data_IF_030211611416
#
_entry.id   IF_030211611416
#
_cell.length_a   1.000
_cell.length_b   1.000
_cell.length_c   1.000
_cell.angle_alpha   90.00
_cell.angle_beta   90.00
_cell.angle_gamma   90.00
#
_symmetry.space_group_name_H-M   'P 1'
#
loop_
_entity.id
_entity.type
_entity.pdbx_description
1 polymer ?
#
# COMPACT_ATOMS: atom_id res chain seq x y z
N UNK A 1 10.95 4.81 -11.40
CA UNK A 1 10.46 4.30 -12.53
C UNK A 1 9.61 5.05 -13.03
N UNK A 2 9.47 6.05 -13.65
CA UNK A 2 8.55 7.06 -14.27
C UNK A 2 7.39 7.11 -15.04
N UNK A 3 7.64 5.32 -15.48
CA UNK A 3 6.34 4.76 -16.17
C UNK A 3 5.25 4.60 -15.35
N UNK A 4 5.92 4.32 -13.98
CA UNK A 4 4.96 3.66 -12.43
C UNK A 4 4.25 4.98 -11.92
N UNK A 5 4.94 5.96 -11.76
CA UNK A 5 4.73 7.07 -11.35
C UNK A 5 3.48 8.33 -11.42
N UNK A 6 2.64 8.82 -10.48
CA UNK A 6 2.15 9.66 -11.24
C UNK A 6 1.61 10.77 -9.95
N UNK A 7 0.46 11.47 -10.14
CA UNK A 7 0.45 12.34 -8.74
C UNK A 7 -0.15 11.84 -7.28
N UNK A 8 -0.36 10.36 -7.05
CA UNK A 8 -1.18 9.84 -6.06
C UNK A 8 -0.12 8.17 -5.70
N UNK A 9 0.90 8.33 -7.01
CA UNK A 9 1.75 7.35 -6.37
C UNK A 9 3.30 7.63 -7.09
N UNK A 10 4.38 7.73 -6.00
CA UNK A 10 6.12 8.08 -6.86
C UNK A 10 6.20 6.44 -6.47
N UNK A 11 7.19 6.11 -7.57
CA UNK A 11 7.75 4.64 -7.65
C UNK A 11 9.49 5.06 -7.63
N UNK A 12 10.56 3.72 -6.99
CA UNK A 12 11.78 4.47 -7.44
C UNK A 12 11.87 2.74 -7.70
N UNK A 13 13.25 2.19 -8.13
CA UNK A 13 13.76 0.89 -7.89
C UNK A 13 15.13 1.08 -6.76
N UNK A 14 14.91 0.20 -5.47
CA UNK A 14 16.25 0.08 -4.90
C UNK A 14 16.55 -0.86 -5.08
N UNK A 15 18.31 -0.63 -5.28
CA UNK A 15 18.99 -1.80 -5.69
C UNK A 15 19.78 -1.90 -4.03
N UNK A 16 19.43 -3.09 -3.77
CA UNK A 16 19.90 -3.42 -2.19
C UNK A 16 21.23 -3.59 -2.29
N UNK A 17 21.92 -3.80 -3.08
CA UNK A 17 23.28 -4.90 -2.67
C UNK A 17 23.46 -5.68 -2.34
N UNK A 18 22.04 -6.69 -1.81
CA UNK A 18 22.21 -8.07 -1.50
C UNK A 18 22.13 -9.72 -2.66
N UNK A 19 22.75 -10.04 -2.40
CA UNK A 19 22.75 -11.32 -3.38
C UNK A 19 21.29 -12.05 -3.70
N UNK A 20 20.37 -12.18 -2.35
CA UNK A 20 19.46 -12.38 -2.23
C UNK A 20 18.10 -11.35 -2.73
N UNK A 21 18.43 -10.93 -2.78
CA UNK A 21 16.88 -9.30 -2.55
C UNK A 21 17.54 -8.22 -3.74
N UNK A 22 18.66 -8.27 -5.02
CA UNK A 22 19.24 -7.47 -5.60
C UNK A 22 18.48 -6.34 -6.18
N UNK A 23 17.36 -6.34 -5.90
CA UNK A 23 16.30 -5.26 -6.46
C UNK A 23 15.00 -5.25 -6.08
N UNK A 24 14.49 -4.41 -5.74
CA UNK A 24 13.26 -4.19 -5.07
C UNK A 24 12.45 -2.86 -5.77
N UNK A 25 11.13 -2.75 -6.29
CA UNK A 25 10.67 -1.78 -6.46
C UNK A 25 9.62 -1.43 -5.49
N UNK A 26 9.82 -0.04 -5.21
CA UNK A 26 9.35 0.81 -3.99
C UNK A 26 8.49 1.52 -4.25
N UNK A 27 7.09 1.66 -3.92
CA UNK A 27 6.02 2.10 -4.12
C UNK A 27 5.47 3.23 -2.94
N UNK A 28 5.86 4.74 -3.00
CA UNK A 28 4.84 5.52 -1.68
C UNK A 28 3.66 5.68 -2.65
N UNK A 29 2.45 5.62 -1.88
CA UNK A 29 0.77 5.36 -2.23
C UNK A 29 -0.09 6.47 -1.58
N UNK A 30 -0.59 7.47 -2.08
CA UNK A 30 -1.44 8.09 -1.63
C UNK A 30 -3.26 8.17 -1.68
N UNK A 31 -3.65 7.17 -0.88
CA UNK A 31 -4.91 7.10 -1.06
C UNK A 31 -6.02 7.94 -1.20
N UNK A 32 -6.54 9.27 -1.87
CA UNK A 32 -7.57 10.42 -1.12
C UNK A 32 -8.67 9.31 -0.63
N UNK A 33 -8.98 9.95 0.51
CA UNK A 33 -10.62 9.60 1.14
C UNK A 33 -11.59 9.89 0.48
N UNK A 34 -11.65 11.34 -0.34
CA UNK A 34 -12.78 11.83 -1.31
C UNK A 34 -12.66 10.92 -2.09
N UNK A 35 -11.76 10.23 -3.15
CA UNK A 35 -12.00 9.36 -4.29
C UNK A 35 -12.86 8.43 -4.07
N UNK A 36 -13.39 8.12 -4.99
CA UNK A 36 -14.64 6.81 -5.22
C UNK A 36 -13.91 5.62 -5.21
N UNK A 37 -12.74 5.89 -6.28
CA UNK A 37 -11.84 5.01 -6.55
C UNK A 37 -10.86 4.89 -5.55
N UNK A 38 -10.69 3.71 -4.98
CA UNK A 38 -10.01 3.33 -3.19
C UNK A 38 -8.63 3.81 -3.75
N UNK A 39 -8.17 2.76 -4.89
CA UNK A 39 -6.81 3.37 -5.15
C UNK A 39 -6.48 3.85 -6.61
N UNK A 40 -4.78 4.35 -7.04
CA UNK A 40 -4.76 5.27 -8.23
C UNK A 40 -4.64 3.75 -9.13
N UNK A 41 -5.00 4.17 -10.50
CA UNK A 41 -4.89 3.04 -11.34
C UNK A 41 -3.35 2.59 -11.62
N UNK A 42 -2.87 3.62 -11.22
CA UNK A 42 -1.66 3.29 -11.57
C UNK A 42 -0.91 2.18 -10.11
N UNK A 43 -1.10 2.53 -9.58
CA UNK A 43 -1.26 1.13 -8.48
C UNK A 43 -1.24 0.00 -9.31
N UNK A 44 -2.65 -0.14 -9.48
CA UNK A 44 -3.06 -1.60 -10.60
C UNK A 44 -2.04 -1.85 -11.30
N UNK A 45 -1.52 -0.72 -12.23
CA UNK A 45 -0.54 -1.05 -13.47
C UNK A 45 0.70 -1.85 -12.96
N UNK A 46 1.57 -1.29 -11.81
CA UNK A 46 2.34 -1.38 -11.29
C UNK A 46 2.23 -3.19 -10.52
N UNK A 47 1.02 -3.52 -9.93
CA UNK A 47 0.42 -4.79 -9.25
C UNK A 47 0.80 -5.73 -10.29
N UNK A 48 0.34 -5.42 -11.98
CA UNK A 48 0.05 -6.49 -12.20
C UNK A 48 1.67 -6.71 -13.40
N UNK A 49 2.99 -5.49 -13.54
CA UNK A 49 3.76 -5.58 -13.86
C UNK A 49 4.69 -6.28 -13.36
N UNK A 50 4.89 -6.00 -11.81
CA UNK A 50 5.32 -6.78 -10.77
C UNK A 50 5.14 -8.52 -10.56
N UNK A 51 3.69 -8.80 -10.96
CA UNK A 51 3.19 -9.97 -10.96
C UNK A 51 3.70 -10.82 -12.34
N UNK A 52 4.04 -10.01 -13.59
CA UNK A 52 4.31 -10.76 -14.46
C UNK A 52 5.83 -11.09 -14.68
N UNK A 53 6.28 -10.03 -14.12
CA UNK A 53 7.58 -9.89 -13.99
C UNK A 53 8.47 -10.23 -12.87
N UNK A 54 7.46 -11.01 -11.80
CA UNK A 54 8.19 -11.56 -10.76
C UNK A 54 8.87 -10.89 -10.00
N UNK A 55 8.77 -9.05 -9.99
CA UNK A 55 9.61 -8.45 -9.16
C UNK A 55 8.63 -8.45 -8.20
N UNK A 56 10.26 -7.96 -6.79
CA UNK A 56 9.61 -7.75 -5.34
C UNK A 56 9.29 -6.35 -5.47
N UNK A 57 8.06 -6.45 -4.36
CA UNK A 57 7.32 -5.28 -4.45
C UNK A 57 7.27 -4.87 -3.16
N UNK A 58 8.04 -3.29 -2.69
CA UNK A 58 7.38 -2.96 -1.32
C UNK A 58 6.33 -2.06 -1.80
N UNK A 59 5.11 -1.71 -1.02
CA UNK A 59 4.11 -0.63 -0.89
C UNK A 59 4.24 -0.08 0.38
N UNK A 60 4.47 1.88 0.60
CA UNK A 60 4.18 2.32 1.55
C UNK A 60 2.46 3.29 1.50
N UNK A 61 1.63 3.25 2.53
CA UNK A 61 0.62 3.93 1.83
C UNK A 61 -0.58 4.91 3.17
N UNK A 62 -0.29 5.94 2.40
CA UNK A 62 -1.75 6.31 3.23
C UNK A 62 -3.05 6.03 2.65
N UNK A 63 -3.84 4.90 2.92
CA UNK A 63 -4.79 4.70 2.52
C UNK A 63 -5.99 5.12 2.46
N UNK A 64 -6.21 6.02 3.63
CA UNK A 64 -7.35 6.70 4.30
C UNK A 64 -8.49 5.45 4.58
N UNK A 65 -8.17 4.13 4.62
CA UNK A 65 -9.24 3.61 5.00
C UNK A 65 -8.93 2.30 6.59
N UNK A 66 -9.51 2.01 7.07
CA UNK A 66 -9.85 1.12 8.06
C UNK A 66 -9.98 0.01 7.99
N UNK A 67 -8.74 -1.30 8.75
CA UNK A 67 -9.34 -2.53 8.80
C UNK A 67 -8.31 -3.16 9.85
N UNK A 68 -9.04 -3.97 10.19
CA UNK A 68 -8.71 -4.67 11.54
C UNK A 68 -7.31 -5.79 10.97
N UNK A 69 -6.95 -6.31 9.76
CA UNK A 69 -6.22 -6.43 8.77
C UNK A 69 -4.79 -5.80 9.35
N UNK A 70 -4.90 -4.87 9.64
CA UNK A 70 -3.83 -3.77 9.89
C UNK A 70 -3.65 -3.32 11.19
N UNK A 71 -4.20 -3.74 12.16
CA UNK A 71 -5.18 -3.35 13.41
C UNK A 71 -5.63 -2.40 13.63
N UNK A 72 -6.66 -1.84 12.93
CA UNK A 72 -7.38 -0.91 12.77
C UNK A 72 -8.75 -1.22 14.11
N UNK A 73 -9.29 -0.97 15.01
CA UNK A 73 -10.15 -1.50 15.44
C UNK A 73 -11.69 -1.93 14.62
N UNK A 74 -11.87 -1.48 13.44
CA UNK A 74 -12.65 -1.48 12.51
C UNK A 74 -12.69 -2.01 11.43
N UNK A 75 -13.64 -2.53 10.69
CA UNK A 75 -12.81 -2.24 8.93
C UNK A 75 -14.37 -1.72 8.30
N UNK A 76 -14.05 -0.51 7.78
CA UNK A 76 -14.76 0.45 6.77
C UNK A 76 -14.67 -0.56 5.30
N UNK A 77 -15.75 0.16 4.20
CA UNK A 77 -16.03 -0.16 3.29
C UNK A 77 -14.41 -0.01 2.45
N UNK A 78 -13.75 0.81 2.71
CA UNK A 78 -12.39 1.38 1.89
C UNK A 78 -11.42 -0.13 2.22
N UNK A 79 -11.81 -0.17 3.70
CA UNK A 79 -10.84 -1.40 3.98
C UNK A 79 -11.10 -2.97 3.37
N UNK A 80 -12.53 -3.24 3.61
CA UNK A 80 -12.89 -4.40 2.34
C UNK A 80 -12.33 -4.74 1.11
N UNK A 81 -12.23 -3.06 0.45
CA UNK A 81 -11.66 -3.26 -0.89
C UNK A 81 -10.74 -3.27 -0.97
N UNK A 82 -9.40 -2.86 0.22
CA UNK A 82 -8.00 -3.17 0.15
C UNK A 82 -8.01 -4.44 0.76
N UNK A 83 -8.78 -5.00 1.68
CA UNK A 83 -8.38 -6.47 2.00
C UNK A 83 -8.76 -7.55 0.88
N UNK A 84 -9.57 -7.23 -0.02
CA UNK A 84 -9.79 -8.16 -1.46
C UNK A 84 -8.47 -7.59 -2.45
N UNK A 85 -8.20 -6.72 -2.48
CA UNK A 85 -6.80 -6.14 -3.48
C UNK A 85 -5.51 -6.63 -3.05
N UNK A 86 -5.53 -6.45 -1.90
CA UNK A 86 -3.87 -7.67 -0.70
C UNK A 86 -4.64 -9.06 -1.19
N UNK A 87 -5.36 -9.66 -1.15
CA UNK A 87 -5.65 -10.93 -0.93
C UNK A 87 -5.42 -11.70 -3.02
N UNK A 88 -6.04 -10.51 -3.48
CA UNK A 88 -6.05 -10.87 -5.16
C UNK A 88 -4.07 -10.79 -5.65
N UNK A 89 -3.57 -9.77 -5.38
CA UNK A 89 -2.49 -10.36 -5.14
C UNK A 89 -1.53 -10.80 -4.66
N UNK A 90 -1.83 -11.31 -3.55
CA UNK A 90 -1.04 -12.21 -2.37
C UNK A 90 0.23 -11.33 -1.84
N UNK A 91 -0.33 -9.79 -1.55
CA UNK A 91 0.34 -9.18 -0.12
C UNK A 91 0.48 -9.42 0.59
N UNK A 92 1.37 -8.94 1.59
CA UNK A 92 1.49 -9.34 2.92
C UNK A 92 1.08 -7.81 3.49
N UNK A 93 0.79 -7.65 4.52
CA UNK A 93 0.60 -6.83 5.69
C UNK A 93 2.03 -6.89 6.42
N UNK A 94 2.67 -5.77 6.65
CA UNK A 94 3.83 -5.47 7.72
C UNK A 94 3.53 -4.75 8.92
N UNK A 95 2.07 -4.35 9.00
CA UNK A 95 1.60 -3.40 10.14
C UNK A 95 2.13 -4.39 11.30
N UNK A 96 2.03 -3.95 12.34
CA UNK A 96 2.00 -4.74 13.89
C UNK A 96 1.70 -4.04 15.25
N UNK A 97 0.83 -4.65 16.02
CA UNK A 97 -0.01 -3.63 17.09
C UNK A 97 -0.89 -3.02 16.73
N UNK A 98 -1.31 -1.84 17.77
CA UNK A 98 -2.60 -0.92 17.46
C UNK A 98 -2.17 0.35 17.73
N UNK A 99 -1.34 0.58 17.60
CA UNK A 99 -0.53 2.33 17.89
C UNK A 99 -0.99 2.98 16.72
N UNK A 100 -1.94 3.91 16.93
CA UNK A 100 -2.04 4.87 15.73
C UNK A 100 -1.43 5.54 15.18
N UNK A 101 -1.36 5.38 13.35
CA UNK A 101 0.11 5.97 12.73
C UNK A 101 -0.62 7.49 12.49
N UNK A 102 -2.16 7.59 12.54
CA UNK A 102 -2.48 9.11 12.44
C UNK A 102 -3.54 9.68 13.58
N UNK A 103 -3.03 11.10 14.36
CA UNK A 103 -3.90 11.68 14.96
C UNK A 103 -4.35 13.20 14.62
N UNK A 104 -5.22 13.30 15.13
CA UNK A 104 -6.04 14.77 15.40
C UNK A 104 -6.57 14.92 16.32
N UNK A 105 -6.82 15.66 16.40
CA UNK A 105 -8.09 16.40 17.72
C UNK A 105 -9.10 15.77 17.96
N UNK A 106 -9.78 14.94 17.37
CA UNK A 106 -11.05 14.09 16.99
C UNK A 106 -10.90 12.48 17.38
N UNK A 107 -10.12 12.15 16.27
CA UNK A 107 -9.16 10.73 16.33
C UNK A 107 -7.86 10.13 16.13
N UNK A 108 -8.21 9.16 16.07
CA UNK A 108 -6.51 8.75 15.89
C UNK A 108 -6.49 7.15 15.72
N UNK A 109 -6.52 6.70 14.03
CA UNK A 109 -6.44 6.05 13.50
C UNK A 109 -5.39 5.35 12.74
N UNK A 110 -5.08 3.62 12.28
CA UNK A 110 -4.27 3.14 11.45
C UNK A 110 -4.53 3.32 10.16
N UNK A 111 -4.41 4.39 9.14
CA UNK A 111 -4.13 4.06 7.80
C UNK A 111 -3.23 4.57 6.95
N UNK A 112 -2.11 4.20 7.81
CA UNK A 112 -0.81 3.87 7.04
C UNK A 112 -0.52 2.62 7.36
N UNK A 113 -0.11 1.82 6.09
CA UNK A 113 -0.49 0.61 5.79
C UNK A 113 1.00 0.28 5.03
N UNK A 114 1.56 -0.64 5.42
CA UNK A 114 2.74 -1.19 4.79
C UNK A 114 2.65 -2.76 4.00
N UNK A 115 3.08 -2.97 2.14
CA UNK A 115 2.73 -4.30 1.97
C UNK A 115 3.68 -4.83 1.07
N UNK A 116 4.15 -5.79 1.28
CA UNK A 116 4.98 -6.47 0.41
C UNK A 116 4.37 -7.93 -0.61
#
# INVERSE_FOLDING_TARGET
MPEFTSRDISTCLWLTHQPHLPKVIVASVYMDYTNPLVWPDMLGKLLRYCRHGRHKLLIMSDTNAHSSLWGSSDTNNRGKALEDLIFLNNLAVHNTGAHPTFHNRRSSTIIDVTLS
#
